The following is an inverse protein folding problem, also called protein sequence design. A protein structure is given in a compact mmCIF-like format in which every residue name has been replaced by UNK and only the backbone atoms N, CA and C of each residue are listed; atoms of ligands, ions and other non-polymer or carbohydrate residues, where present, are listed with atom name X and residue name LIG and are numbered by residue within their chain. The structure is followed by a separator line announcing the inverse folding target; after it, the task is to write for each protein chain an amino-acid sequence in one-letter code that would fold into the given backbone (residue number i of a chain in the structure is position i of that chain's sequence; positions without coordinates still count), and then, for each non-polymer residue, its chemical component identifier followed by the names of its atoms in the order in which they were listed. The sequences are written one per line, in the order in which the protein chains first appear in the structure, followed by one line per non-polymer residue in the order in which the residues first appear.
data_IF_389202605168
#
_entry.id   IF_389202605168
#
_cell.length_a   1.000
_cell.length_b   1.000
_cell.length_c   1.000
_cell.angle_alpha   90.00
_cell.angle_beta   90.00
_cell.angle_gamma   90.00
#
_symmetry.space_group_name_H-M   'P 1'
#
loop_
_entity.id
_entity.type
_entity.pdbx_description
1 polymer ?
#
# COMPACT_ATOMS: atom_id res chain seq x y z
N UNK A 1 -14.02 1.70 14.99
CA UNK A 1 -13.80 1.23 13.41
C UNK A 1 -13.23 -0.55 13.32
N UNK A 2 -12.77 -0.95 14.33
CA UNK A 2 -12.36 -1.81 15.01
C UNK A 2 -13.47 -3.14 14.71
N UNK A 3 -14.67 -2.84 15.28
CA UNK A 3 -15.93 -3.79 15.50
C UNK A 3 -16.38 -4.16 14.46
N UNK A 4 -16.16 -2.96 13.19
CA UNK A 4 -16.66 -3.43 11.71
C UNK A 4 -15.82 -3.96 11.56
N UNK A 5 -14.33 -3.93 10.99
CA UNK A 5 -13.44 -4.84 10.34
C UNK A 5 -13.56 -6.22 11.75
N UNK A 6 -13.64 -6.62 12.53
CA UNK A 6 -13.59 -7.72 13.06
C UNK A 6 -15.30 -8.58 12.83
N UNK A 7 -16.44 -7.88 12.55
CA UNK A 7 -17.56 -8.47 12.38
C UNK A 7 -17.49 -9.27 10.78
N UNK A 8 -16.73 -8.25 9.84
CA UNK A 8 -16.26 -8.51 8.52
C UNK A 8 -15.01 -9.66 8.89
N UNK A 9 -14.33 -9.81 9.80
CA UNK A 9 -13.53 -11.19 10.02
C UNK A 9 -14.33 -12.78 10.27
N UNK A 10 -15.30 -12.39 10.87
CA UNK A 10 -15.42 -13.70 11.39
C UNK A 10 -16.83 -13.74 10.79
N UNK A 11 -17.59 -13.13 9.67
CA UNK A 11 -18.49 -13.98 8.41
C UNK A 11 -17.83 -14.04 7.62
N UNK A 12 -16.66 -13.80 6.79
CA UNK A 12 -15.94 -14.64 5.97
C UNK A 12 -15.30 -15.99 6.26
N UNK A 13 -15.54 -16.81 6.09
CA UNK A 13 -14.90 -18.22 5.65
C UNK A 13 -13.70 -18.02 5.28
N UNK A 14 -12.83 -19.35 5.92
CA UNK A 14 -10.98 -19.00 5.48
C UNK A 14 -10.65 -19.05 4.17
N UNK A 15 -11.55 -18.94 2.43
CA UNK A 15 -11.26 -18.97 1.84
C UNK A 15 -11.12 -17.78 0.67
N UNK A 16 -10.94 -16.46 1.72
CA UNK A 16 -11.08 -14.96 1.54
C UNK A 16 -9.47 -14.20 1.75
N UNK A 17 -9.22 -13.49 0.89
CA UNK A 17 -8.35 -12.48 0.87
C UNK A 17 -9.37 -10.86 1.18
N UNK A 18 -9.03 -10.40 2.58
CA UNK A 18 -9.26 -9.23 3.09
C UNK A 18 -8.05 -8.05 3.34
N UNK A 19 -7.82 -6.90 2.10
CA UNK A 19 -6.89 -5.92 1.89
C UNK A 19 -7.43 -4.42 2.85
N UNK A 20 -6.86 -4.24 3.41
CA UNK A 20 -7.46 -2.98 4.70
C UNK A 20 -5.93 -1.89 4.09
N UNK A 21 -6.42 -1.01 3.50
CA UNK A 21 -6.07 0.25 3.29
C UNK A 21 -6.20 1.44 4.25
N UNK A 22 -4.91 1.99 4.61
CA UNK A 22 -5.07 2.77 5.83
C UNK A 22 -3.78 4.04 5.58
N UNK A 23 -3.95 4.98 5.82
CA UNK A 23 -2.72 6.10 5.75
C UNK A 23 -2.52 6.32 6.89
N UNK A 24 -3.36 6.06 8.43
CA UNK A 24 -2.68 6.16 10.09
C UNK A 24 -2.65 4.69 10.10
N UNK A 25 -1.53 4.06 10.31
CA UNK A 25 -1.27 3.01 10.99
C UNK A 25 -1.43 2.85 12.57
N UNK A 26 -0.77 3.88 13.39
CA UNK A 26 -0.58 4.46 14.53
C UNK A 26 -2.36 4.22 15.38
N UNK A 27 -3.43 4.70 14.48
CA UNK A 27 -4.43 4.82 14.69
C UNK A 27 -5.36 3.26 14.89
N UNK A 28 -4.66 2.09 14.16
CA UNK A 28 -5.32 0.60 13.73
C UNK A 28 -4.81 0.37 15.42
N UNK A 29 -5.72 -0.65 15.98
CA UNK A 29 -6.04 -1.39 17.15
C UNK A 29 -4.97 -2.71 16.82
N UNK A 30 -3.98 -2.39 17.78
CA UNK A 30 -2.58 -3.46 18.26
C UNK A 30 -3.45 -4.71 17.69
N UNK A 31 -5.19 -5.01 18.14
CA UNK A 31 -5.29 -6.48 18.63
C UNK A 31 -5.58 -7.13 16.48
N UNK A 32 -5.88 -5.72 16.10
CA UNK A 32 -5.72 -6.53 14.37
C UNK A 32 -4.08 -6.73 13.98
N UNK A 33 -3.15 -6.05 14.37
CA UNK A 33 -1.74 -6.54 14.15
C UNK A 33 -1.04 -7.48 13.88
N UNK A 34 -2.02 -8.37 15.00
CA UNK A 34 -1.40 -10.08 15.42
C UNK A 34 -1.93 -10.87 14.34
N UNK A 35 -1.09 -11.69 14.65
CA UNK A 35 -1.16 -13.03 13.75
C UNK A 35 -2.50 -13.57 13.44
N UNK A 36 -3.17 -13.85 12.59
CA UNK A 36 -3.85 -14.40 11.65
C UNK A 36 -5.48 -13.28 12.37
N UNK A 37 -5.43 -12.15 11.75
CA UNK A 37 -6.17 -10.98 11.71
C UNK A 37 -5.49 -10.01 10.42
N UNK A 38 -4.18 -9.58 10.49
CA UNK A 38 -3.24 -9.16 9.51
C UNK A 38 -2.02 -9.58 9.56
N UNK A 39 -1.78 -10.88 8.80
CA UNK A 39 -0.37 -11.34 8.18
C UNK A 39 0.80 -10.77 7.68
N UNK A 40 0.30 -9.76 6.60
CA UNK A 40 1.00 -9.06 5.55
C UNK A 40 0.66 -7.40 5.79
N UNK A 41 1.40 -7.40 6.15
CA UNK A 41 1.59 -5.34 6.48
C UNK A 41 3.04 -4.51 5.46
N UNK A 42 2.12 -4.30 4.38
CA UNK A 42 3.19 -3.48 3.07
C UNK A 42 3.26 -1.92 3.56
N UNK A 43 4.59 -1.50 4.07
CA UNK A 43 4.00 0.18 3.77
C UNK A 43 4.27 0.74 2.48
N UNK A 44 2.88 1.75 2.01
CA UNK A 44 3.32 2.44 0.91
C UNK A 44 3.68 3.50 0.82
N UNK A 45 5.22 3.49 0.94
CA UNK A 45 6.27 4.79 0.93
C UNK A 45 5.92 5.87 -0.03
N UNK A 46 6.26 7.47 -0.54
CA UNK A 46 6.42 8.20 -0.83
C UNK A 46 7.08 7.72 -2.25
N UNK A 47 6.59 7.61 -3.78
CA UNK A 47 7.36 7.68 -4.93
C UNK A 47 8.53 8.31 -4.60
N UNK A 48 9.42 7.02 -5.28
CA UNK A 48 11.29 7.50 -5.23
C UNK A 48 10.93 7.67 -6.72
N UNK A 49 12.49 8.94 -6.92
CA UNK A 49 12.71 9.47 -8.83
C UNK A 49 12.69 7.60 -9.60
N UNK A 50 12.81 7.16 -9.35
CA UNK A 50 13.30 5.71 -9.78
C UNK A 50 11.27 4.71 -10.24
N UNK A 51 10.73 5.21 -9.12
CA UNK A 51 9.13 4.73 -8.99
C UNK A 51 8.19 5.29 -9.86
N UNK A 52 8.49 6.62 -9.98
CA UNK A 52 8.45 7.63 -10.57
C UNK A 52 8.32 7.41 -12.57
N UNK A 53 9.41 6.85 -12.72
CA UNK A 53 10.14 6.46 -13.76
C UNK A 53 8.64 5.62 -15.14
N UNK A 54 7.90 4.97 -14.16
CA UNK A 54 6.93 3.91 -14.52
C UNK A 54 5.57 4.64 -15.26
N UNK A 55 5.04 5.74 -13.73
CA UNK A 55 4.35 6.06 -14.06
C UNK A 55 3.87 6.81 -15.57
N UNK A 56 5.09 8.22 -15.27
CA UNK A 56 5.46 9.25 -16.18
C UNK A 56 5.31 8.66 -17.71
N UNK A 57 6.17 7.37 -17.60
CA UNK A 57 6.29 6.70 -19.07
C UNK A 57 4.95 6.34 -19.61
N UNK A 58 4.24 5.61 -18.88
CA UNK A 58 3.22 4.47 -19.21
C UNK A 58 1.38 5.50 -19.31
N UNK A 59 1.53 6.66 -18.86
CA UNK A 59 0.25 7.46 -18.70
C UNK A 59 0.48 8.73 -19.34
N UNK A 60 2.16 9.25 -19.40
CA UNK A 60 2.23 11.10 -19.92
C UNK A 60 3.21 10.61 -21.26
N UNK A 61 3.59 9.09 -21.59
CA UNK A 61 4.68 8.88 -22.80
C UNK A 61 5.84 9.51 -22.62
N UNK A 62 6.27 10.41 -21.43
CA UNK A 62 7.14 10.61 -21.30
C UNK A 62 8.91 9.65 -20.72
N UNK A 63 9.10 9.29 -22.13
CA UNK A 63 10.56 8.70 -21.43
C UNK A 63 12.03 9.58 -21.15
N UNK A 64 11.84 10.69 -21.98
CA UNK A 64 12.93 11.26 -21.57
C UNK A 64 12.83 12.51 -21.14
N UNK A 65 12.96 13.76 -20.24
CA UNK A 65 12.59 15.01 -19.79
C UNK A 65 14.07 15.40 -19.14
N UNK A 66 14.48 16.81 -19.87
CA UNK A 66 15.71 17.76 -19.70
C UNK A 66 16.32 16.99 -18.12
N UNK A 67 15.18 16.74 -17.03
CA UNK A 67 15.45 16.59 -15.74
C UNK A 67 15.09 15.17 -15.19
N UNK A 68 15.31 14.11 -16.73
CA UNK A 68 15.45 12.65 -16.04
C UNK A 68 16.86 12.25 -15.65
N UNK A 69 18.13 13.15 -16.23
CA UNK A 69 19.19 13.40 -15.55
C UNK A 69 19.25 13.00 -13.77
N UNK A 70 18.33 13.54 -13.07
CA UNK A 70 18.06 13.71 -11.95
C UNK A 70 17.60 12.62 -11.30
N UNK A 71 16.61 12.25 -12.21
CA UNK A 71 16.00 11.13 -11.85
C UNK A 71 16.65 9.34 -11.82
N UNK A 72 17.92 9.80 -12.46
CA UNK A 72 18.63 8.31 -12.54
C UNK A 72 19.94 8.36 -11.85
N UNK A 73 19.63 8.77 -10.75
CA UNK A 73 20.04 8.59 -9.01
C UNK A 73 19.63 8.09 -8.64
N UNK A 74 19.44 6.91 -9.19
CA UNK A 74 19.17 5.55 -7.89
C UNK A 74 20.13 4.50 -8.42
#
# INVERSE_FOLDING_TARGET
MLTFINRLWLGYGNERIMIVKTNHKDKLDLTLLRPGHMDVHIHMSYCTPCGFRMPASNYIWITEHPLSWRLKRC
#
